data_IF_157855269650
#
_entry.id   IF_157855269650
#
_cell.length_a   1.000
_cell.length_b   1.000
_cell.length_c   1.000
_cell.angle_alpha   90.00
_cell.angle_beta   90.00
_cell.angle_gamma   90.00
#
_symmetry.space_group_name_H-M   'P 1'
#
loop_
_entity.id
_entity.type
_entity.pdbx_description
1 polymer ?
#
# COMPACT_ATOMS: atom_id res chain seq x y z
N UNK A 1 -23.67 -9.98 -26.84
CA UNK A 1 -23.10 -9.54 -25.59
C UNK A 1 -22.03 -9.68 -24.91
N UNK A 2 -21.55 -7.98 -24.94
CA UNK A 2 -20.21 -7.96 -23.97
C UNK A 2 -20.59 -7.87 -22.89
N UNK A 3 -19.75 -8.73 -22.24
CA UNK A 3 -19.55 -8.93 -20.57
C UNK A 3 -19.40 -7.92 -19.81
N UNK A 4 -20.11 -7.17 -19.08
CA UNK A 4 -19.69 -6.17 -18.30
C UNK A 4 -18.84 -6.43 -17.61
N UNK A 5 -17.66 -6.15 -17.63
CA UNK A 5 -16.35 -6.35 -16.92
C UNK A 5 -16.71 -5.63 -15.65
N UNK A 6 -17.05 -6.30 -14.80
CA UNK A 6 -16.76 -5.67 -13.44
C UNK A 6 -16.20 -5.03 -12.69
N UNK A 7 -16.28 -3.50 -12.31
CA UNK A 7 -15.43 -2.87 -12.01
C UNK A 7 -14.92 -3.45 -10.44
N UNK A 8 -13.78 -3.39 -10.43
CA UNK A 8 -13.27 -4.13 -9.06
C UNK A 8 -12.21 -3.28 -8.07
N UNK A 9 -12.13 -3.15 -6.85
CA UNK A 9 -11.28 -2.55 -6.29
C UNK A 9 -9.76 -3.01 -6.45
N UNK A 10 -9.20 -2.98 -7.66
CA UNK A 10 -7.57 -3.52 -7.68
C UNK A 10 -6.72 -2.63 -6.95
N UNK A 11 -6.82 -1.86 -6.19
CA UNK A 11 -6.17 -1.55 -5.03
C UNK A 11 -5.88 -2.40 -3.62
N UNK A 12 -6.78 -3.36 -3.60
CA UNK A 12 -6.90 -4.35 -2.59
C UNK A 12 -5.38 -5.31 -2.73
N UNK A 13 -5.03 -5.02 -1.38
CA UNK A 13 -3.97 -5.97 -0.91
C UNK A 13 -2.74 -5.38 -1.85
N UNK A 14 -2.77 -4.09 -2.78
CA UNK A 14 -1.28 -4.16 -3.39
C UNK A 14 -0.19 -3.62 -2.40
N UNK A 15 0.90 -3.17 -2.83
CA UNK A 15 2.16 -2.72 -2.54
C UNK A 15 1.68 -1.59 -2.07
N UNK A 16 2.31 -0.55 -1.42
CA UNK A 16 1.71 0.41 -0.96
C UNK A 16 3.10 1.14 -0.89
N UNK A 17 3.26 2.83 -0.95
CA UNK A 17 3.88 3.75 -0.73
C UNK A 17 3.80 4.65 0.63
N UNK A 18 4.63 5.09 1.25
CA UNK A 18 4.30 6.65 1.67
C UNK A 18 5.15 7.74 1.94
N UNK A 19 5.03 8.92 2.16
CA UNK A 19 6.43 9.81 2.56
C UNK A 19 6.86 9.59 4.27
N UNK A 20 5.75 9.00 4.86
CA UNK A 20 6.21 8.08 6.47
C UNK A 20 5.03 7.92 6.69
N UNK A 21 5.56 6.84 8.22
CA UNK A 21 4.85 6.03 8.99
C UNK A 21 4.80 6.58 10.08
N UNK A 22 3.53 6.46 11.26
CA UNK A 22 4.06 7.07 12.44
C UNK A 22 4.04 5.86 13.11
N UNK A 23 4.53 5.99 14.05
CA UNK A 23 5.50 5.16 15.50
C UNK A 23 4.31 5.17 16.25
N UNK A 24 3.17 4.59 16.47
CA UNK A 24 2.24 4.97 17.81
C UNK A 24 2.72 4.21 19.06
N UNK A 25 3.45 3.04 18.75
CA UNK A 25 3.63 2.02 20.03
C UNK A 25 4.95 1.37 19.79
N UNK A 26 5.98 0.61 20.37
CA UNK A 26 6.92 -0.18 20.19
C UNK A 26 6.18 -1.46 19.35
N UNK A 27 5.03 -1.48 19.42
CA UNK A 27 4.08 -2.44 18.71
C UNK A 27 3.11 -2.03 17.72
N UNK A 28 2.97 -1.08 17.16
CA UNK A 28 2.23 -0.55 16.04
C UNK A 28 3.14 0.62 15.08
N UNK A 29 3.08 0.11 13.66
CA UNK A 29 3.33 1.00 13.11
C UNK A 29 2.45 1.90 12.34
N UNK A 30 1.49 2.84 11.72
CA UNK A 30 0.39 2.73 10.93
C UNK A 30 0.99 3.33 9.99
N UNK A 31 1.26 2.31 9.01
CA UNK A 31 1.73 2.09 7.12
C UNK A 31 0.77 2.43 6.51
N UNK A 32 1.59 2.79 5.18
CA UNK A 32 0.41 2.96 4.21
C UNK A 32 -0.38 1.24 3.65
N UNK A 33 0.24 0.20 4.30
CA UNK A 33 -0.44 -0.91 3.89
C UNK A 33 -2.08 -0.96 4.62
N UNK A 34 -2.00 -0.05 5.60
CA UNK A 34 -3.63 -0.02 5.97
C UNK A 34 -4.50 0.66 5.23
N UNK A 35 -4.46 1.75 4.30
CA UNK A 35 -4.64 1.89 3.00
C UNK A 35 -5.64 1.39 2.11
N UNK A 36 -5.02 0.02 2.07
CA UNK A 36 -5.50 -1.16 1.09
C UNK A 36 -6.13 -2.30 1.52
N UNK A 37 -6.16 -2.58 2.85
CA UNK A 37 -6.11 -3.92 3.48
C UNK A 37 -7.44 -4.40 3.40
N UNK A 38 -8.41 -3.51 2.93
CA UNK A 38 -9.69 -4.12 2.59
C UNK A 38 -10.52 -3.72 4.09
N UNK A 39 -9.86 -3.46 5.10
CA UNK A 39 -10.96 -3.34 6.29
C UNK A 39 -11.15 -1.28 6.15
N UNK A 40 -12.66 -1.12 5.73
CA UNK A 40 -12.77 -0.43 5.41
C UNK A 40 -13.64 0.19 6.58
N UNK A 41 -14.19 -0.49 7.78
CA UNK A 41 -14.79 -0.24 9.19
C UNK A 41 -14.37 1.32 9.23
N UNK A 42 -15.52 2.07 9.63
CA UNK A 42 -15.44 3.72 9.83
C UNK A 42 -15.95 3.73 11.36
N UNK A 43 -16.12 2.97 12.44
CA UNK A 43 -16.78 2.57 13.52
C UNK A 43 -15.42 3.24 14.51
N UNK A 44 -16.00 3.69 15.72
CA UNK A 44 -15.15 3.96 16.56
C UNK A 44 -14.06 3.51 17.48
N UNK A 45 -14.37 1.80 16.79
CA UNK A 45 -13.52 0.43 18.11
C UNK A 45 -12.07 0.78 17.45
N UNK A 46 -10.88 0.57 18.42
CA UNK A 46 -10.01 1.06 18.60
C UNK A 46 -9.31 -0.39 17.26
N UNK A 47 -10.09 -0.98 16.88
CA UNK A 47 -9.53 -2.73 16.16
C UNK A 47 -9.10 -2.10 14.63
N UNK A 48 -9.65 -1.15 14.12
CA UNK A 48 -9.49 -0.53 12.53
C UNK A 48 -8.11 0.57 13.00
N UNK A 49 -6.95 -0.46 12.18
CA UNK A 49 -5.78 0.62 11.95
C UNK A 49 -6.03 0.95 10.97
N UNK A 50 -5.68 2.60 10.48
CA UNK A 50 -5.19 3.38 9.58
C UNK A 50 -4.27 4.12 9.11
N UNK A 51 -3.84 3.96 7.64
CA UNK A 51 -2.70 4.86 7.28
C UNK A 51 -2.33 6.14 7.92
N UNK A 52 -1.16 6.17 8.86
CA UNK A 52 -0.76 7.73 9.42
C UNK A 52 0.29 8.08 9.00
N UNK A 53 0.51 9.24 8.02
CA UNK A 53 1.79 9.99 8.16
C UNK A 53 2.37 10.68 9.12
N UNK A 54 3.73 10.54 9.40
CA UNK A 54 3.99 11.51 10.59
C UNK A 54 4.58 13.42 9.98
N UNK A 55 4.26 13.67 10.33
CA UNK A 55 4.37 15.46 10.46
C UNK A 55 6.43 15.57 10.22
N UNK A 56 6.61 16.38 9.51
CA UNK A 56 7.98 16.44 9.16
C UNK A 56 8.84 16.28 7.98
N UNK A 57 7.78 15.15 7.03
CA UNK A 57 8.20 14.57 5.78
C UNK A 57 6.88 14.96 5.17
N UNK A 58 6.36 16.45 5.10
CA UNK A 58 5.66 17.28 3.93
C UNK A 58 6.43 17.53 2.63
N UNK A 59 5.58 17.02 1.61
CA UNK A 59 4.23 16.85 1.43
C UNK A 59 3.74 15.57 1.43
N UNK A 60 3.05 15.21 2.45
CA UNK A 60 2.24 13.70 2.94
C UNK A 60 2.00 12.85 1.74
N UNK A 61 1.66 11.69 1.10
CA UNK A 61 1.18 11.20 0.14
C UNK A 61 1.40 9.76 0.54
N UNK A 62 0.29 9.05 0.01
CA UNK A 62 0.04 7.46 -0.13
C UNK A 62 0.04 6.94 -1.17
N UNK A 63 0.66 6.19 -2.21
CA UNK A 63 1.17 5.32 -3.59
C UNK A 63 0.80 4.17 -3.57
N UNK A 64 0.65 3.54 -4.30
CA UNK A 64 -0.28 2.50 -4.46
C UNK A 64 0.14 1.81 -6.24
N UNK A 65 0.93 0.65 -6.45
CA UNK A 65 1.18 -0.06 -7.25
C UNK A 65 0.49 -1.30 -7.77
N UNK A 66 -0.50 -0.78 -8.64
CA UNK A 66 -1.37 -1.91 -9.31
C UNK A 66 -1.34 -3.14 -9.94
N UNK A 67 0.22 -2.78 -9.96
CA UNK A 67 1.06 -4.32 -10.63
C UNK A 67 0.91 -4.43 -12.11
N UNK A 68 0.09 -3.72 -12.67
CA UNK A 68 0.18 -3.38 -14.12
C UNK A 68 -0.57 -2.06 -14.13
N UNK A 69 -1.04 -2.00 -15.51
CA UNK A 69 -1.59 -0.52 -16.41
C UNK A 69 -2.70 -0.50 -15.75
N UNK A 70 -4.07 0.24 -15.72
CA UNK A 70 -5.23 0.18 -15.96
C UNK A 70 -5.69 1.45 -16.01
N UNK A 71 -6.94 1.68 -16.32
CA UNK A 71 -7.46 2.93 -17.35
C UNK A 71 -8.77 3.06 -15.72
N UNK A 72 -8.18 4.16 -14.55
CA UNK A 72 -8.65 4.12 -13.47
C UNK A 72 -9.75 5.12 -14.05
N UNK A 73 -10.90 4.63 -13.39
CA UNK A 73 -12.61 5.39 -13.71
C UNK A 73 -12.52 6.40 -12.36
N UNK A 74 -12.42 6.19 -11.19
CA UNK A 74 -12.87 6.58 -9.62
C UNK A 74 -11.90 5.80 -8.86
N UNK A 75 -12.04 7.02 -7.33
CA UNK A 75 -11.67 6.00 -6.23
C UNK A 75 -12.62 6.29 -5.23
N UNK A 76 -12.36 6.13 -4.23
CA UNK A 76 -12.80 5.85 -2.78
C UNK A 76 -12.19 5.47 -1.91
N UNK A 77 -11.97 7.13 -0.96
CA UNK A 77 -10.98 7.25 -0.07
C UNK A 77 -11.78 7.05 1.19
N UNK A 78 -12.00 6.47 2.19
CA UNK A 78 -12.40 6.22 4.26
C UNK A 78 -11.21 7.12 4.65
N UNK A 79 -11.24 8.87 4.74
CA UNK A 79 -10.96 9.42 5.16
C UNK A 79 -10.55 9.37 7.22
N UNK A 80 -9.49 8.65 7.95
CA UNK A 80 -9.39 8.46 9.03
C UNK A 80 -9.78 9.18 10.10
N UNK A 81 -9.75 8.73 11.40
CA UNK A 81 -9.83 9.90 12.30
C UNK A 81 -10.72 8.56 13.47
N UNK A 82 -10.43 8.79 15.01
CA UNK A 82 -10.05 9.89 15.83
C UNK A 82 -9.91 9.13 17.20
N UNK A 83 -8.59 8.18 16.86
CA UNK A 83 -8.64 7.76 18.04
C UNK A 83 -7.73 8.47 19.13
N UNK A 84 -8.80 8.24 20.36
CA UNK A 84 -8.57 9.11 21.33
C UNK A 84 -6.98 9.35 21.91
N UNK A 85 -6.25 8.08 21.74
CA UNK A 85 -4.50 8.09 21.79
C UNK A 85 -3.69 8.77 20.31
N UNK A 86 -4.55 8.71 19.59
CA UNK A 86 -4.05 9.32 17.74
C UNK A 86 -4.12 10.93 17.89
N UNK A 87 -3.40 11.48 17.03
CA UNK A 87 -3.61 12.93 16.55
C UNK A 87 -5.28 12.87 15.52
N UNK A 88 -5.88 13.88 16.22
CA UNK A 88 -7.43 13.73 15.87
C UNK A 88 -7.58 15.02 14.66
N UNK A 89 -6.24 15.44 14.59
CA UNK A 89 -6.00 16.62 13.31
C UNK A 89 -5.93 15.67 11.84
N UNK A 90 -6.48 15.52 11.19
CA UNK A 90 -6.47 15.17 9.38
C UNK A 90 -6.45 15.90 8.68
N UNK A 91 -5.57 16.66 8.24
CA UNK A 91 -4.85 17.64 7.31
C UNK A 91 -5.26 17.12 5.80
N UNK A 92 -6.20 16.26 5.71
CA UNK A 92 -6.58 15.84 4.06
C UNK A 92 -7.59 17.07 3.53
N UNK A 93 -7.24 17.82 3.95
CA UNK A 93 -8.45 19.01 2.94
C UNK A 93 -7.65 19.39 1.50
N UNK A 94 -8.31 19.48 0.44
CA UNK A 94 -8.07 20.23 -0.67
C UNK A 94 -6.71 19.16 -1.70
N UNK A 95 -6.81 17.62 -1.43
CA UNK A 95 -6.11 16.61 -1.65
C UNK A 95 -6.25 16.12 -2.92
N UNK A 96 -5.45 15.74 -3.82
CA UNK A 96 -5.12 15.35 -5.35
C UNK A 96 -4.72 13.77 -4.98
N UNK A 97 -5.63 13.05 -6.28
CA UNK A 97 -5.61 12.00 -6.67
C UNK A 97 -4.63 12.26 -7.87
N UNK A 98 -2.94 11.43 -8.10
CA UNK A 98 -2.78 11.18 -9.44
C UNK A 98 -2.37 10.04 -9.70
N UNK A 99 -1.67 9.85 -11.11
CA UNK A 99 -1.42 8.87 -11.70
C UNK A 99 -0.11 8.40 -12.61
N UNK A 100 0.70 7.81 -12.26
CA UNK A 100 1.94 7.70 -12.88
C UNK A 100 2.24 6.52 -13.33
N UNK A 101 3.04 6.63 -14.21
CA UNK A 101 3.71 4.94 -14.81
C UNK A 101 5.35 4.94 -14.38
N UNK A 102 6.15 5.72 -13.75
CA UNK A 102 7.18 5.71 -12.82
C UNK A 102 7.20 5.22 -11.59
N UNK A 103 8.00 4.12 -11.63
CA UNK A 103 8.23 3.63 -10.10
C UNK A 103 8.73 4.99 -9.09
N UNK A 104 7.82 4.40 -7.66
CA UNK A 104 7.46 5.32 -6.64
C UNK A 104 8.81 5.33 -5.34
N UNK A 105 9.31 3.72 -5.71
CA UNK A 105 10.76 3.63 -5.25
C UNK A 105 11.68 4.67 -5.61
N UNK A 106 12.09 4.57 -6.86
CA UNK A 106 13.24 5.41 -7.71
C UNK A 106 12.66 6.83 -7.51
N UNK A 107 11.44 7.45 -7.65
CA UNK A 107 10.86 8.92 -8.04
C UNK A 107 9.36 8.90 -6.88
N UNK A 108 10.29 9.51 -5.96
CA UNK A 108 8.60 10.09 -4.95
C UNK A 108 8.01 10.92 -5.14
N UNK A 109 6.31 10.67 -5.25
CA UNK A 109 5.73 11.97 -6.03
C UNK A 109 6.14 13.18 -5.13
N UNK A 110 6.09 14.19 -6.57
CA UNK A 110 6.75 15.55 -6.67
C UNK A 110 5.03 15.96 -7.23
N UNK A 111 4.29 16.51 -6.34
CA UNK A 111 2.96 17.76 -6.93
C UNK A 111 3.26 18.39 -8.18
N UNK A 112 2.13 17.94 -9.46
CA UNK A 112 2.34 18.43 -10.44
C UNK A 112 3.38 17.75 -11.45
N UNK A 113 4.19 16.62 -10.74
CA UNK A 113 5.20 15.85 -12.13
C UNK A 113 4.36 14.48 -12.48
N UNK A 114 3.26 14.38 -12.22
CA UNK A 114 2.29 13.49 -12.60
C UNK A 114 0.62 13.69 -13.37
N UNK A 115 0.49 12.53 -13.77
CA UNK A 115 -0.88 13.48 -14.48
C UNK A 115 -2.17 12.84 -13.17
N UNK A 116 -2.93 14.14 -13.29
CA UNK A 116 -4.03 14.69 -12.28
C UNK A 116 -4.76 13.31 -12.47
N UNK A 117 -5.45 13.00 -11.56
CA UNK A 117 -6.85 12.21 -11.86
C UNK A 117 -7.81 12.69 -11.12
N UNK A 118 -7.96 13.48 -10.31
CA UNK A 118 -8.65 13.96 -9.96
C UNK A 118 -8.38 14.72 -8.17
N UNK A 119 -9.25 15.89 -7.97
CA UNK A 119 -8.94 17.15 -7.06
C UNK A 119 -10.24 17.29 -6.36
N UNK A 120 -10.15 16.63 -4.65
CA UNK A 120 -11.19 16.85 -4.18
C UNK A 120 -11.54 18.66 -3.54
N UNK A 121 -12.40 19.33 -3.74
CA UNK A 121 -12.46 21.00 -3.54
C UNK A 121 -12.28 21.69 -2.28
N UNK A 122 -12.33 20.69 -1.05
CA UNK A 122 -12.60 21.57 -0.47
C UNK A 122 -12.16 20.80 1.04
N UNK A 123 -12.52 20.99 2.14
CA UNK A 123 -12.20 20.62 3.70
C UNK A 123 -13.12 19.37 3.61
N UNK A 124 -12.18 18.28 3.88
CA UNK A 124 -12.90 16.77 4.59
C UNK A 124 -13.37 16.99 5.52
N UNK A 125 -14.52 16.49 5.88
CA UNK A 125 -14.80 15.71 7.26
C UNK A 125 -14.11 15.00 8.01
N UNK A 126 -14.33 14.64 9.16
CA UNK A 126 -13.34 13.79 10.13
C UNK A 126 -14.28 12.40 9.72
N UNK A 127 -14.09 11.61 9.15
CA UNK A 127 -14.81 9.71 8.64
C UNK A 127 -15.85 10.11 7.77
N UNK A 128 -15.19 10.71 6.93
CA UNK A 128 -16.03 10.93 5.51
C UNK A 128 -15.45 10.11 4.73
N UNK A 129 -16.52 9.45 3.77
CA UNK A 129 -16.06 8.40 2.16
C UNK A 129 -15.82 9.51 1.28
N UNK A 130 -14.83 9.68 0.87
CA UNK A 130 -15.13 10.55 -0.54
C UNK A 130 -15.30 9.71 -1.87
N UNK A 131 -16.03 10.05 -2.63
CA UNK A 131 -15.54 9.25 -3.94
C UNK A 131 -15.50 10.30 -5.03
N UNK A 132 -14.17 10.25 -5.69
CA UNK A 132 -13.82 11.18 -6.97
C UNK A 132 -13.63 10.06 -8.39
N UNK A 133 -14.53 10.62 -9.36
CA UNK A 133 -14.16 10.17 -10.21
C UNK A 133 -12.75 11.04 -11.14
N UNK A 134 -11.45 10.00 -11.86
CA UNK A 134 -10.55 10.55 -12.79
C UNK A 134 -11.09 11.28 -13.69
N UNK A 135 -10.82 12.15 -14.35
CA UNK A 135 -11.16 12.53 -15.38
C UNK A 135 -10.76 12.12 -16.50
N UNK A 136 -11.99 11.88 -17.83
CA UNK A 136 -11.59 11.16 -18.86
C UNK A 136 -10.35 11.33 -19.21
N UNK A 137 -9.56 12.38 -19.55
CA UNK A 137 -8.48 12.75 -20.20
C UNK A 137 -7.52 12.28 -19.45
N UNK A 138 -7.42 10.86 -18.05
CA UNK A 138 -6.41 10.67 -17.38
C UNK A 138 -5.72 9.45 -18.02
N UNK A 139 -4.77 9.47 -18.40
CA UNK A 139 -3.98 8.29 -18.78
C UNK A 139 -3.87 6.79 -18.23
N UNK A 140 -3.60 5.76 -18.74
CA UNK A 140 -3.47 4.62 -18.48
C UNK A 140 -2.56 4.30 -17.49
N UNK A 141 -2.29 4.40 -16.40
CA UNK A 141 -1.38 4.14 -15.21
C UNK A 141 -1.18 2.95 -14.58
N UNK A 142 -0.41 2.69 -13.82
CA UNK A 142 0.38 1.69 -12.84
C UNK A 142 0.32 2.28 -11.68
N UNK A 143 0.52 2.93 -11.21
CA UNK A 143 0.41 3.60 -9.84
C UNK A 143 -0.08 4.56 -9.67
N UNK A 144 -1.22 4.81 -8.72
CA UNK A 144 -2.14 5.58 -7.83
C UNK A 144 -1.19 6.25 -6.77
N UNK A 145 -1.50 7.58 -6.59
CA UNK A 145 -0.82 8.86 -6.00
C UNK A 145 -2.09 9.45 -5.44
N UNK A 146 -2.54 9.41 -4.15
CA UNK A 146 -3.02 10.20 -3.04
C UNK A 146 -1.75 10.72 -2.42
N UNK A 147 -2.23 12.30 -2.48
CA UNK A 147 -1.03 13.60 -2.17
C UNK A 147 -1.80 14.98 -1.35
N UNK A 148 -1.52 15.18 -0.17
CA UNK A 148 -1.98 16.49 0.76
C UNK A 148 -1.63 17.46 -0.49
N UNK A 149 -2.02 18.93 -0.31
CA UNK A 149 -1.42 20.13 -0.68
C UNK A 149 0.05 20.32 -0.16
N UNK A 150 0.86 20.99 -0.82
CA UNK A 150 2.49 21.46 -0.61
C UNK A 150 2.45 22.28 0.91
N UNK A 151 0.94 22.83 0.85
CA UNK A 151 1.17 23.51 2.52
C UNK A 151 0.20 23.14 3.73
N UNK A 152 -0.06 22.01 3.40
CA UNK A 152 -0.77 21.26 4.54
C UNK A 152 0.84 20.58 5.56
N UNK A 153 0.65 20.71 6.91
CA UNK A 153 1.47 21.00 7.92
C UNK A 153 1.30 19.55 8.92
N UNK A 154 0.22 18.84 8.46
CA UNK A 154 -0.28 17.85 9.75
C UNK A 154 -0.39 16.36 9.01
N UNK A 155 -1.25 15.69 9.57
CA UNK A 155 -1.20 14.39 9.67
C UNK A 155 -2.11 14.29 8.15
N UNK A 156 -2.12 12.86 7.43
CA UNK A 156 -2.44 12.57 6.32
C UNK A 156 -2.71 11.29 6.77
N UNK A 157 -4.23 10.77 7.35
CA UNK A 157 -4.77 9.81 7.91
C UNK A 157 -5.93 8.72 6.81
N UNK A 158 -5.96 7.73 6.78
CA UNK A 158 -6.32 7.20 5.66
C UNK A 158 -6.66 5.38 5.70
N UNK A 159 -8.21 5.47 5.97
CA UNK A 159 -8.39 4.07 6.68
C UNK A 159 -8.73 2.90 5.61
N UNK A 160 -9.11 3.15 4.43
CA UNK A 160 -8.97 2.74 3.03
C UNK A 160 -9.03 3.56 1.80
N UNK A 161 -8.48 2.93 0.75
CA UNK A 161 -8.06 3.81 -0.38
C UNK A 161 -8.10 3.03 -1.89
N UNK A 162 -9.54 2.74 -1.97
CA UNK A 162 -9.77 2.05 -3.57
C UNK A 162 -9.92 2.38 -4.67
N UNK A 163 -9.35 1.60 -5.25
CA UNK A 163 -8.90 2.36 -6.92
C UNK A 163 -9.87 1.57 -7.81
N UNK A 164 -10.54 1.93 -8.14
CA UNK A 164 -11.75 1.17 -9.23
C UNK A 164 -11.64 1.74 -10.52
N UNK A 165 -11.26 0.22 -11.50
CA UNK A 165 -10.21 0.56 -12.77
C UNK A 165 -10.63 -0.28 -14.07
N UNK A 166 -9.93 -0.52 -15.15
CA UNK A 166 -10.56 -1.44 -16.19
C UNK A 166 -9.38 -1.95 -16.32
N UNK A 167 -8.41 -3.46 -16.53
CA UNK A 167 -7.20 -3.73 -17.39
C UNK A 167 -7.17 -3.08 -18.73
N UNK A 168 -6.15 -1.89 -18.72
CA UNK A 168 -5.90 -1.26 -20.25
C UNK A 168 -5.59 -1.95 -21.08
N UNK A 169 -6.67 -2.23 -22.22
CA UNK A 169 -6.92 -3.44 -23.08
C UNK A 169 -5.56 -3.87 -24.17
N UNK A 170 -4.75 -3.01 -24.53
CA UNK A 170 -3.66 -3.07 -24.99
C UNK A 170 -2.41 -4.06 -24.31
N UNK A 171 -2.63 -4.28 -22.99
CA UNK A 171 -2.06 -5.40 -22.36
C UNK A 171 -2.71 -6.37 -22.28
N UNK A 172 -4.04 -6.43 -22.46
CA UNK A 172 -4.80 -7.90 -22.32
C UNK A 172 -3.95 -9.04 -23.02
N UNK A 173 -3.27 -8.87 -23.37
CA UNK A 173 -2.39 -9.36 -24.74
C UNK A 173 -0.83 -10.20 -23.93
N UNK A 174 -0.41 -9.19 -23.04
CA UNK A 174 0.32 -9.23 -22.03
C UNK A 174 0.05 -10.04 -21.13
N UNK A 175 0.69 -11.18 -21.04
CA UNK A 175 0.70 -12.18 -20.10
C UNK A 175 0.63 -11.32 -18.75
N UNK A 176 -0.51 -11.22 -17.83
CA UNK A 176 -0.51 -10.73 -16.30
C UNK A 176 0.30 -11.01 -15.73
N UNK A 177 0.95 -10.01 -15.46
CA UNK A 177 2.01 -10.44 -14.38
C UNK A 177 1.65 -10.83 -13.47
N UNK A 178 1.95 -12.06 -12.79
CA UNK A 178 1.08 -12.47 -11.47
C UNK A 178 2.61 -12.69 -10.58
N UNK A 179 2.50 -12.49 -9.85
CA UNK A 179 2.99 -13.08 -8.30
C UNK A 179 3.53 -14.46 -8.49
N UNK A 180 4.27 -14.88 -8.93
CA UNK A 180 4.78 -16.06 -9.00
C UNK A 180 5.09 -17.04 -7.61
N UNK A 181 5.40 -16.16 -6.86
CA UNK A 181 5.75 -16.71 -5.50
C UNK A 181 4.47 -16.83 -4.42
N UNK A 182 3.51 -16.34 -4.92
CA UNK A 182 2.85 -16.00 -3.71
C UNK A 182 1.70 -16.89 -3.27
N UNK A 183 1.88 -17.77 -1.79
CA UNK A 183 1.80 -18.79 -0.88
C UNK A 183 2.23 -20.02 -1.73
N UNK A 184 3.10 -19.91 -2.43
CA UNK A 184 4.07 -20.83 -2.71
C UNK A 184 5.16 -21.65 -1.60
N UNK A 185 5.65 -22.44 -2.01
CA UNK A 185 5.84 -23.11 -0.60
C UNK A 185 7.68 -22.61 -0.39
N UNK A 186 7.65 -22.53 0.77
CA UNK A 186 8.90 -21.44 1.35
C UNK A 186 9.94 -22.27 1.84
N UNK A 187 10.88 -21.63 1.58
CA UNK A 187 12.35 -22.55 3.35
C UNK A 187 13.19 -21.83 3.49
N UNK A 188 13.81 -21.38 4.39
CA UNK A 188 14.73 -20.39 5.14
C UNK A 188 16.04 -21.42 5.64
N UNK A 189 17.09 -20.69 5.79
CA UNK A 189 18.42 -21.01 6.03
C UNK A 189 18.23 -21.28 7.75
N UNK A 190 17.27 -20.54 8.31
CA UNK A 190 17.09 -20.44 9.97
C UNK A 190 15.76 -19.67 9.98
N UNK A 191 14.84 -19.78 10.97
CA UNK A 191 13.92 -19.12 11.40
C UNK A 191 14.17 -18.30 12.55
N UNK A 192 13.58 -17.17 12.84
CA UNK A 192 13.41 -16.78 14.46
C UNK A 192 12.25 -16.55 14.78
N UNK A 193 12.52 -17.08 16.39
CA UNK A 193 11.12 -17.15 16.87
C UNK A 193 11.40 -15.78 17.51
N UNK A 194 10.21 -14.99 17.32
CA UNK A 194 9.55 -13.60 17.71
C UNK A 194 9.08 -12.91 18.61
N UNK A 195 9.32 -13.47 19.84
CA UNK A 195 8.87 -12.88 21.43
C UNK A 195 7.22 -14.15 21.32
N UNK A 196 6.61 -13.31 22.48
CA UNK A 196 5.13 -13.76 22.70
C UNK A 196 4.40 -13.08 21.29
N UNK A 197 4.05 -12.28 20.80
CA UNK A 197 3.05 -11.79 20.01
C UNK A 197 3.23 -12.10 18.82
N UNK A 198 4.72 -12.85 17.66
CA UNK A 198 4.50 -13.41 16.30
C UNK A 198 5.17 -14.69 17.23
N UNK A 199 4.31 -16.10 16.43
CA UNK A 199 4.90 -17.23 16.20
C UNK A 199 6.44 -17.24 15.53
N UNK A 200 7.00 -18.50 14.87
CA UNK A 200 7.64 -18.73 14.57
C UNK A 200 8.19 -17.38 12.51
N UNK A 201 8.61 -16.75 12.56
CA UNK A 201 8.84 -15.73 11.63
C UNK A 201 9.75 -16.66 10.59
N UNK A 202 8.86 -17.60 9.46
CA UNK A 202 8.88 -18.35 8.58
C UNK A 202 8.86 -18.08 7.10
N UNK A 203 9.73 -18.24 6.31
CA UNK A 203 9.95 -18.68 5.09
C UNK A 203 8.86 -18.08 4.13
N UNK A 204 7.31 -18.52 4.88
CA UNK A 204 6.34 -18.82 4.09
C UNK A 204 5.44 -16.62 4.00
N UNK A 205 6.15 -16.02 5.63
CA UNK A 205 5.66 -14.66 5.25
C UNK A 205 5.95 -14.29 4.52
N UNK A 206 7.54 -14.16 3.73
CA UNK A 206 7.86 -13.42 2.49
C UNK A 206 7.08 -13.46 1.69
N UNK A 207 6.08 -14.10 0.92
CA UNK A 207 5.08 -14.60 0.08
C UNK A 207 3.59 -15.43 0.73
N UNK A 208 3.43 -14.27 1.58
CA UNK A 208 2.06 -14.80 2.12
C UNK A 208 1.15 -13.62 1.18
N UNK A 209 1.67 -12.60 0.55
CA UNK A 209 0.70 -11.55 -0.08
C UNK A 209 0.53 -10.25 0.36
N UNK A 210 1.10 -9.98 1.69
CA UNK A 210 0.65 -9.08 2.65
C UNK A 210 1.89 -8.72 2.82
N UNK A 211 2.06 -7.05 2.50
CA UNK A 211 3.28 -6.25 1.76
C UNK A 211 3.76 -5.27 3.15
N UNK A 212 2.94 -5.64 4.28
CA UNK A 212 3.67 -4.19 5.74
C UNK A 212 4.91 -4.68 5.93
N UNK A 213 5.73 -3.50 6.43
CA UNK A 213 6.71 -3.66 6.78
C UNK A 213 7.38 -3.78 8.08
N UNK A 214 6.47 -3.70 8.80
CA UNK A 214 6.47 -3.99 10.09
C UNK A 214 6.06 -5.22 11.08
N UNK A 215 7.31 -5.55 11.80
CA UNK A 215 7.53 -7.11 12.42
C UNK A 215 6.58 -7.32 13.26
N UNK A 216 6.07 -7.01 13.63
CA UNK A 216 4.65 -7.44 14.73
C UNK A 216 3.48 -6.96 14.33
N UNK A 217 3.40 -7.14 12.93
CA UNK A 217 2.10 -7.66 12.10
C UNK A 217 2.28 -9.12 12.03
N UNK A 218 3.28 -10.04 12.20
CA UNK A 218 3.90 -11.31 11.71
C UNK A 218 3.63 -11.63 10.40
N UNK A 219 3.95 -10.78 9.44
CA UNK A 219 3.83 -10.88 7.85
C UNK A 219 5.61 -10.73 7.41
N UNK A 220 6.37 -10.59 8.07
CA UNK A 220 7.83 -10.47 8.33
C UNK A 220 8.64 -11.73 7.87
N UNK A 221 8.79 -12.51 6.60
CA UNK A 221 10.33 -13.68 7.02
C UNK A 221 11.07 -13.12 8.15
N UNK A 222 11.95 -13.92 8.42
CA UNK A 222 13.33 -13.48 9.74
C UNK A 222 13.97 -14.80 9.88
N UNK A 223 15.25 -14.74 9.34
CA UNK A 223 16.67 -15.61 9.62
C UNK A 223 16.76 -15.86 11.41
N UNK A 224 17.08 -16.70 11.73
CA UNK A 224 18.42 -16.72 13.02
C UNK A 224 19.86 -16.10 12.81
N UNK A 225 20.55 -15.17 13.02
CA UNK A 225 22.08 -14.58 12.93
C UNK A 225 22.61 -15.39 13.76
N UNK A 226 22.91 -16.57 13.62
CA UNK A 226 24.06 -17.50 14.20
C UNK A 226 25.22 -17.71 13.76
N UNK A 227 26.13 -17.64 14.41
CA UNK A 227 27.74 -16.96 13.84
C UNK A 227 28.08 -18.09 12.90
N UNK A 228 28.45 -17.72 11.63
CA UNK A 228 29.03 -18.64 10.34
C UNK A 228 28.31 -19.04 9.41
N UNK A 229 26.97 -18.33 8.87
CA UNK A 229 26.84 -18.99 6.96
C UNK A 229 25.63 -17.72 6.57
N UNK A 230 25.53 -18.04 5.68
CA UNK A 230 24.42 -16.80 4.83
C UNK A 230 23.33 -17.23 4.89
N UNK A 231 22.62 -16.08 5.34
CA UNK A 231 21.36 -15.95 5.47
C UNK A 231 20.48 -15.90 4.27
N UNK A 232 19.49 -17.29 4.16
CA UNK A 232 18.67 -17.73 2.79
C UNK A 232 17.64 -17.50 3.02
N UNK A 233 16.86 -17.59 1.77
CA UNK A 233 15.55 -17.89 1.52
C UNK A 233 15.64 -18.34 -0.05
N UNK A 234 14.71 -19.15 0.08
CA UNK A 234 14.31 -20.04 -1.28
C UNK A 234 12.85 -20.55 -1.19
N UNK A 235 12.46 -20.87 -2.97
CA UNK A 235 10.67 -20.42 -2.72
C UNK A 235 10.95 -21.21 -4.26
N UNK A 236 9.53 -22.26 -4.15
CA UNK A 236 9.59 -23.39 -4.96
C UNK A 236 8.29 -22.86 -5.87
N UNK A 237 9.13 -22.57 -7.12
CA UNK A 237 7.75 -22.19 -8.10
C UNK A 237 7.03 -23.39 -8.59
N UNK A 238 7.01 -24.42 -8.32
CA UNK A 238 6.35 -25.96 -8.70
C UNK A 238 6.82 -26.62 -10.40
N UNK A 239 7.06 -24.82 -11.29
CA UNK A 239 7.36 -25.25 -12.60
C UNK A 239 8.86 -24.40 -12.82
N UNK A 240 9.23 -24.70 -14.02
CA UNK A 240 10.20 -23.41 -14.24
C UNK A 240 9.23 -22.51 -14.58
N UNK A 241 9.77 -20.81 -14.87
CA UNK A 241 9.24 -19.91 -15.08
C UNK A 241 10.14 -18.94 -15.90
N UNK A 242 10.09 -18.30 -16.83
CA UNK A 242 11.03 -16.61 -17.30
C UNK A 242 10.46 -15.64 -16.26
N UNK A 243 11.22 -15.28 -15.37
CA UNK A 243 11.35 -14.40 -14.22
C UNK A 243 11.47 -12.69 -14.84
N UNK A 244 10.69 -11.76 -15.27
CA UNK A 244 10.86 -10.63 -15.66
C UNK A 244 11.14 -9.92 -14.39
N UNK A 245 10.91 -9.84 -13.13
CA UNK A 245 11.66 -8.91 -12.21
C UNK A 245 11.33 -9.70 -10.71
N UNK A 246 12.32 -9.17 -9.68
CA UNK A 246 11.53 -9.43 -8.61
C UNK A 246 11.75 -8.01 -7.72
N UNK A 247 10.35 -8.53 -7.00
CA UNK A 247 10.13 -7.40 -5.86
C UNK A 247 10.28 -7.86 -4.19
N UNK A 248 11.42 -7.09 -3.33
CA UNK A 248 11.37 -7.29 -2.48
C UNK A 248 11.07 -6.11 -1.19
N UNK A 249 9.57 -6.42 -0.29
CA UNK A 249 9.50 -5.61 0.48
C UNK A 249 10.52 -5.46 2.00
N UNK A 250 11.77 -4.31 2.65
CA UNK A 250 12.21 -4.32 3.29
C UNK A 250 11.65 -4.04 4.81
N UNK A 251 12.25 -4.63 5.76
CA UNK A 251 11.49 -4.20 7.10
C UNK A 251 11.55 -2.65 7.05
N UNK A 252 10.42 -2.11 7.77
CA UNK A 252 10.80 -0.44 8.39
C UNK A 252 11.75 -0.15 9.42
N UNK A 253 12.46 0.93 9.59
CA UNK A 253 13.72 0.89 10.43
C UNK A 253 12.64 0.92 11.84
N UNK A 254 12.99 1.06 12.75
CA UNK A 254 12.62 0.98 14.14
C UNK A 254 12.98 1.63 15.01
N UNK A 255 14.31 2.72 14.70
CA UNK A 255 14.65 3.23 15.63
C UNK A 255 15.52 2.87 16.45
#
# INVERSE_FOLDING_TARGET
MEGESLLANVALGKYTYNSSAFHYSSQIILTSFYAVDGNNDMSDDSSVNCSLTAPGFEPHWIGVDLGTVFSIIYVMLYVGMDHVDLPTKNDLNFFIVGVSNRSLDVHPPVGGTYDLCAQYPGVVAPKQVVQLNCSSSTPPARYVILQQPSNSTGYMSVCEFEVYGTPYESLIKIERRRNLLLKRPANSSSSLYASDVCGPLLAKMAVDGFHDTFRYNCHCAITSDIPGGPNWYTFDMQTSYRIDYIALTARSYEG
#
